data_IF_978967357338
#
_entry.id   IF_978967357338
#
_cell.length_a   1.000
_cell.length_b   1.000
_cell.length_c   1.000
_cell.angle_alpha   90.00
_cell.angle_beta   90.00
_cell.angle_gamma   90.00
#
_symmetry.space_group_name_H-M   'P 1'
#
loop_
_entity.id
_entity.type
_entity.pdbx_description
1 polymer ?
#
# COMPACT_ATOMS: atom_id res chain seq x y z
N UNK A 1 -7.48 -17.47 -46.88
CA UNK A 1 -8.51 -18.70 -47.68
C UNK A 1 -9.59 -19.08 -46.07
N UNK A 2 -10.41 -19.76 -46.05
CA UNK A 2 -11.29 -20.13 -45.03
C UNK A 2 -10.44 -21.60 -44.85
N UNK A 3 -10.97 -22.21 -43.73
CA UNK A 3 -11.15 -23.08 -42.73
C UNK A 3 -12.25 -22.75 -41.78
N UNK A 4 -13.48 -23.76 -41.82
CA UNK A 4 -14.65 -23.61 -40.47
C UNK A 4 -14.47 -25.05 -39.76
N UNK A 5 -14.53 -25.26 -38.88
CA UNK A 5 -15.15 -25.97 -37.87
C UNK A 5 -16.04 -25.83 -36.74
N UNK A 6 -17.11 -26.91 -36.58
CA UNK A 6 -18.13 -25.88 -35.57
C UNK A 6 -18.76 -27.28 -34.67
N UNK A 7 -19.75 -26.67 -33.52
CA UNK A 7 -20.46 -27.74 -33.03
C UNK A 7 -19.55 -28.21 -32.00
N UNK A 8 -20.20 -28.64 -30.49
CA UNK A 8 -21.85 -28.59 -30.20
C UNK A 8 -22.17 -28.50 -28.60
N UNK A 9 -23.45 -28.30 -28.42
CA UNK A 9 -24.28 -27.94 -27.08
C UNK A 9 -24.50 -29.30 -26.38
N UNK A 10 -24.67 -29.03 -24.96
CA UNK A 10 -25.36 -29.70 -23.83
C UNK A 10 -25.19 -29.38 -22.63
N UNK A 11 -26.06 -29.60 -21.47
CA UNK A 11 -27.35 -28.87 -20.97
C UNK A 11 -27.84 -29.68 -20.32
N UNK A 12 -28.37 -28.71 -18.47
CA UNK A 12 -28.90 -28.96 -17.49
C UNK A 12 -29.36 -30.39 -17.13
N UNK A 13 -29.83 -30.49 -15.64
CA UNK A 13 -30.55 -29.97 -14.83
C UNK A 13 -30.35 -30.42 -13.49
N UNK A 14 -31.16 -29.46 -12.65
CA UNK A 14 -31.89 -29.99 -11.16
C UNK A 14 -31.40 -30.64 -10.37
N UNK A 15 -32.00 -30.30 -8.85
CA UNK A 15 -32.33 -29.94 -7.74
C UNK A 15 -33.03 -31.16 -6.86
N UNK A 16 -33.30 -30.88 -5.74
CA UNK A 16 -34.18 -31.56 -4.42
C UNK A 16 -33.70 -31.19 -3.20
N UNK A 17 -34.96 -30.49 -2.78
CA UNK A 17 -35.05 -30.63 -1.34
C UNK A 17 -36.36 -31.25 -0.55
N UNK A 18 -36.19 -31.91 0.58
CA UNK A 18 -37.92 -31.94 0.98
C UNK A 18 -37.63 -32.04 2.52
N UNK A 19 -38.66 -31.76 3.39
CA UNK A 19 -39.23 -31.82 4.48
C UNK A 19 -39.06 -32.50 5.72
N UNK A 20 -39.14 -31.88 7.24
CA UNK A 20 -39.60 -32.75 7.97
C UNK A 20 -40.99 -32.98 8.67
N UNK A 21 -40.87 -34.07 8.98
CA UNK A 21 -42.19 -34.55 10.17
C UNK A 21 -42.41 -33.98 11.72
N UNK A 22 -42.96 -34.03 12.28
CA UNK A 22 -43.52 -33.31 13.47
C UNK A 22 -44.13 -34.79 14.42
N UNK A 23 -43.79 -34.91 15.41
CA UNK A 23 -44.25 -35.67 16.49
C UNK A 23 -44.95 -34.65 17.73
N UNK A 24 -46.54 -35.08 17.85
CA UNK A 24 -47.06 -34.83 19.07
C UNK A 24 -47.22 -35.18 19.85
N UNK A 25 -46.62 -34.92 21.48
CA UNK A 25 -46.66 -35.34 22.39
C UNK A 25 -47.61 -34.46 23.56
N UNK A 26 -48.43 -34.68 24.29
CA UNK A 26 -49.33 -34.45 25.18
C UNK A 26 -48.63 -34.01 26.48
N UNK A 27 -48.77 -32.73 27.32
CA UNK A 27 -48.00 -32.86 28.38
C UNK A 27 -48.41 -33.34 29.62
N UNK A 28 -48.33 -33.98 30.50
CA UNK A 28 -48.57 -33.97 31.42
C UNK A 28 -48.07 -32.46 32.83
N UNK A 29 -49.24 -31.66 32.51
CA UNK A 29 -48.85 -30.96 33.72
C UNK A 29 -48.85 -31.14 35.14
N UNK A 30 -47.28 -30.72 35.70
CA UNK A 30 -47.32 -30.64 37.33
C UNK A 30 -47.30 -29.31 38.15
N UNK A 31 -48.36 -29.69 38.88
CA UNK A 31 -49.49 -28.26 39.93
C UNK A 31 -48.27 -27.51 40.83
N UNK A 32 -47.72 -26.72 39.02
CA UNK A 32 -46.91 -25.53 39.84
C UNK A 32 -47.70 -23.98 40.22
N UNK A 33 -47.42 -23.21 40.89
CA UNK A 33 -48.06 -21.99 40.92
C UNK A 33 -48.49 -20.79 39.67
N UNK A 34 -47.19 -21.22 38.63
CA UNK A 34 -47.15 -20.31 37.85
C UNK A 34 -46.65 -21.10 36.18
N UNK A 35 -47.15 -20.80 34.93
CA UNK A 35 -46.39 -21.83 34.10
C UNK A 35 -45.52 -20.79 33.10
N UNK A 36 -45.83 -19.58 33.44
CA UNK A 36 -44.65 -18.37 32.75
C UNK A 36 -44.62 -17.12 33.35
N UNK A 37 -43.66 -16.46 33.64
CA UNK A 37 -43.30 -15.07 34.06
C UNK A 37 -44.85 -14.33 34.28
N UNK A 38 -45.57 -14.43 33.60
CA UNK A 38 -46.69 -12.95 33.64
C UNK A 38 -47.80 -13.72 34.44
N UNK A 39 -47.93 -15.03 35.19
CA UNK A 39 -48.63 -15.61 36.08
C UNK A 39 -47.63 -15.12 37.84
N UNK A 40 -46.51 -14.79 37.65
CA UNK A 40 -46.06 -13.97 38.75
C UNK A 40 -46.48 -12.26 38.66
N UNK A 41 -46.77 -12.32 40.18
CA UNK A 41 -47.42 -11.15 40.51
C UNK A 41 -45.96 -10.23 40.78
N UNK A 42 -45.68 -8.77 39.78
CA UNK A 42 -44.24 -8.23 40.59
C UNK A 42 -43.40 -8.65 39.29
N UNK A 43 -42.38 -8.32 39.63
CA UNK A 43 -41.03 -8.27 38.81
C UNK A 43 -40.35 -9.95 38.99
N UNK A 44 -41.06 -10.94 39.21
CA UNK A 44 -40.82 -12.26 39.54
C UNK A 44 -40.67 -13.04 38.48
N UNK A 45 -39.95 -14.04 37.98
CA UNK A 45 -39.78 -15.07 37.23
C UNK A 45 -40.22 -16.64 37.41
N UNK A 46 -41.33 -17.13 36.55
CA UNK A 46 -41.40 -18.47 36.99
C UNK A 46 -40.50 -19.41 36.40
N UNK A 47 -39.87 -19.88 38.12
CA UNK A 47 -38.70 -21.29 37.93
C UNK A 47 -39.21 -22.34 38.55
N UNK A 48 -39.27 -23.38 37.73
CA UNK A 48 -39.81 -24.71 38.08
C UNK A 48 -40.94 -24.65 38.54
N UNK A 49 -42.30 -23.54 38.23
CA UNK A 49 -43.65 -23.40 38.64
C UNK A 49 -43.49 -22.99 40.22
N UNK A 50 -42.34 -22.35 40.41
CA UNK A 50 -42.07 -21.49 41.44
C UNK A 50 -42.10 -20.22 40.82
N UNK A 51 -42.81 -19.12 41.41
CA UNK A 51 -42.52 -17.62 41.03
C UNK A 51 -41.36 -17.19 42.05
N UNK A 52 -40.01 -16.85 41.59
CA UNK A 52 -39.05 -16.70 42.33
C UNK A 52 -38.50 -14.80 42.01
N UNK A 53 -37.70 -14.12 43.10
CA UNK A 53 -37.18 -12.72 42.82
C UNK A 53 -35.77 -13.50 41.73
N UNK A 54 -35.45 -12.27 40.52
CA UNK A 54 -34.81 -12.63 39.57
C UNK A 54 -33.39 -12.25 40.54
N UNK A 55 -32.81 -12.82 40.51
CA UNK A 55 -31.55 -12.63 41.29
C UNK A 55 -30.17 -11.79 40.41
N UNK A 56 -29.71 -10.31 40.85
CA UNK A 56 -29.29 -9.72 40.85
C UNK A 56 -27.98 -9.98 39.78
N UNK A 57 -27.83 -9.74 38.79
CA UNK A 57 -26.59 -10.06 37.89
C UNK A 57 -25.26 -9.87 38.65
N UNK A 58 -24.50 -11.47 38.90
CA UNK A 58 -23.55 -11.14 39.59
C UNK A 58 -22.66 -10.14 39.58
N UNK A 59 -21.99 -9.36 40.31
CA UNK A 59 -20.77 -8.52 39.92
C UNK A 59 -20.26 -9.03 39.19
N UNK A 60 -19.70 -8.97 38.01
CA UNK A 60 -18.04 -9.39 37.41
C UNK A 60 -17.18 -9.20 38.10
N UNK A 61 -16.17 -10.28 38.94
CA UNK A 61 -14.99 -9.67 40.02
C UNK A 61 -13.94 -8.79 38.65
N UNK A 62 -13.64 -7.73 39.05
CA UNK A 62 -12.86 -6.54 37.81
C UNK A 62 -11.49 -7.61 37.52
N UNK A 63 -11.23 -7.81 36.41
CA UNK A 63 -10.11 -7.96 35.36
C UNK A 63 -9.28 -7.30 35.70
N UNK A 64 -8.26 -7.82 36.12
CA UNK A 64 -7.17 -6.86 36.55
C UNK A 64 -6.38 -6.10 35.21
N UNK A 65 -6.30 -4.79 35.70
CA UNK A 65 -5.42 -4.12 34.61
C UNK A 65 -4.74 -4.75 33.49
N UNK A 66 -5.06 -4.72 32.34
CA UNK A 66 -4.25 -4.78 30.54
C UNK A 66 -3.60 -3.79 30.84
N UNK A 67 -2.28 -4.24 31.36
CA UNK A 67 -1.03 -2.90 30.76
C UNK A 67 -1.41 -2.60 29.40
N UNK A 68 -1.51 -1.70 28.93
CA UNK A 68 -1.81 -1.52 27.09
C UNK A 68 -0.14 -2.16 26.71
N UNK A 69 -0.66 -3.34 26.01
CA UNK A 69 0.19 -3.16 25.14
C UNK A 69 0.44 -2.22 23.88
N UNK A 70 1.91 -1.55 23.89
CA UNK A 70 2.07 -0.53 23.24
C UNK A 70 1.36 -1.48 21.68
N UNK A 71 0.93 -1.00 21.01
CA UNK A 71 0.77 -1.17 19.96
C UNK A 71 2.13 -0.82 18.68
N UNK A 72 2.57 -1.65 18.41
CA UNK A 72 3.97 -1.43 17.14
C UNK A 72 3.70 -0.35 16.82
N UNK A 73 4.69 0.60 17.18
CA UNK A 73 4.76 1.81 16.42
C UNK A 73 4.77 1.71 15.00
N UNK A 74 3.37 2.29 14.66
CA UNK A 74 3.02 2.46 12.77
C UNK A 74 4.55 3.08 12.22
N UNK A 75 4.98 2.62 10.85
CA UNK A 75 6.48 2.65 10.53
C UNK A 75 6.12 4.53 10.43
N UNK A 76 7.01 4.98 11.41
CA UNK A 76 7.95 5.98 11.22
C UNK A 76 8.50 6.89 10.08
N UNK A 77 8.58 5.75 9.36
CA UNK A 77 9.64 6.26 8.07
C UNK A 77 9.29 7.54 7.51
N UNK A 78 10.00 8.33 7.65
CA UNK A 78 10.05 9.66 6.48
C UNK A 78 10.70 10.05 5.18
N UNK A 79 10.56 10.64 4.80
CA UNK A 79 11.35 11.33 3.62
C UNK A 79 12.42 11.96 3.92
N UNK A 80 13.93 11.73 3.72
CA UNK A 80 14.84 12.79 4.44
C UNK A 80 15.53 13.32 3.04
N UNK A 81 15.73 14.74 2.81
CA UNK A 81 15.93 15.33 1.89
C UNK A 81 17.60 14.96 1.98
N UNK A 82 18.40 14.51 0.65
CA UNK A 82 20.00 14.53 0.13
C UNK A 82 19.87 16.07 0.21
N UNK A 83 20.97 16.74 0.26
CA UNK A 83 21.30 17.81 -0.60
C UNK A 83 21.89 17.50 -1.20
N UNK A 84 21.56 18.36 -2.51
CA UNK A 84 22.05 17.95 -3.81
C UNK A 84 23.40 19.12 -3.73
N UNK A 85 24.62 18.66 -4.03
CA UNK A 85 26.31 19.53 -3.93
C UNK A 85 26.74 19.08 -5.29
N UNK A 86 26.51 20.29 -6.14
CA UNK A 86 26.86 20.16 -7.49
C UNK A 86 26.40 19.10 -8.34
N UNK A 87 27.66 18.21 -8.73
CA UNK A 87 27.37 16.73 -9.51
C UNK A 87 27.32 15.93 -8.31
N UNK A 88 26.33 15.80 -7.49
CA UNK A 88 26.37 14.71 -6.64
C UNK A 88 25.45 14.34 -5.25
N UNK A 89 24.64 14.07 -5.09
CA UNK A 89 24.03 13.48 -4.36
C UNK A 89 23.80 12.12 -3.03
N UNK A 90 23.97 12.43 -2.19
CA UNK A 90 24.04 10.46 -1.34
C UNK A 90 24.69 10.10 -2.11
N UNK A 91 24.88 8.55 -2.16
CA UNK A 91 25.99 7.76 -2.69
C UNK A 91 26.23 7.69 -4.46
N UNK A 92 24.65 8.82 -5.32
CA UNK A 92 25.21 9.05 -6.61
C UNK A 92 26.01 9.92 -7.06
N UNK A 93 26.71 9.90 -7.90
CA UNK A 93 27.23 11.08 -8.55
C UNK A 93 27.10 11.30 -10.40
N UNK A 94 27.32 12.27 -11.10
CA UNK A 94 27.69 12.43 -12.16
C UNK A 94 28.93 12.53 -12.48
N UNK A 95 29.32 11.20 -13.42
CA UNK A 95 30.32 11.45 -14.17
C UNK A 95 30.06 12.11 -16.17
N UNK A 96 31.02 13.13 -16.15
CA UNK A 96 31.29 13.52 -17.61
C UNK A 96 32.04 12.59 -18.34
N UNK A 97 31.64 12.32 -19.38
CA UNK A 97 32.28 11.39 -20.34
C UNK A 97 32.63 12.11 -21.84
N UNK A 98 33.43 11.53 -22.73
CA UNK A 98 33.60 12.33 -23.88
C UNK A 98 31.98 12.60 -24.76
N UNK A 99 31.07 11.98 -24.82
CA UNK A 99 30.13 11.66 -25.68
C UNK A 99 28.62 12.06 -24.60
N UNK A 100 28.80 12.65 -23.45
CA UNK A 100 27.52 12.79 -22.83
C UNK A 100 27.96 12.30 -21.14
N UNK A 101 26.82 12.61 -20.45
CA UNK A 101 27.19 12.07 -18.92
C UNK A 101 26.27 10.82 -18.24
N UNK A 102 26.72 10.40 -17.17
CA UNK A 102 25.80 8.93 -16.55
C UNK A 102 25.91 9.51 -15.17
N UNK A 103 24.91 8.62 -14.43
CA UNK A 103 24.69 8.34 -13.22
C UNK A 103 25.17 7.65 -12.65
N UNK A 104 26.55 8.02 -12.05
CA UNK A 104 27.05 6.38 -11.23
C UNK A 104 26.43 6.27 -10.19
N UNK A 105 26.58 4.74 -9.18
CA UNK A 105 26.28 4.54 -8.01
C UNK A 105 27.24 3.37 -7.91
N UNK A 106 28.49 3.22 -6.64
CA UNK A 106 29.12 2.33 -6.05
C UNK A 106 28.60 1.10 -5.22
N UNK A 107 28.25 0.33 -6.52
CA UNK A 107 27.60 -0.92 -5.92
C UNK A 107 29.00 -1.66 -5.56
N UNK A 108 28.45 -3.14 -5.16
CA UNK A 108 28.92 -4.46 -4.53
C UNK A 108 30.33 -4.71 -5.89
N UNK A 109 28.92 -4.75 -6.58
CA UNK A 109 29.70 -5.41 -7.95
C UNK A 109 31.04 -4.28 -8.79
N UNK A 110 30.51 -3.31 -8.81
CA UNK A 110 31.94 -2.03 -8.84
C UNK A 110 30.76 -0.67 -9.64
N UNK A 111 31.54 0.26 -10.39
CA UNK A 111 30.33 1.48 -10.15
C UNK A 111 29.18 1.07 -11.33
N UNK A 112 28.15 1.45 -11.12
CA UNK A 112 27.53 1.08 -12.29
C UNK A 112 26.68 2.28 -13.01
N UNK A 113 26.23 2.25 -14.13
CA UNK A 113 25.35 3.59 -14.68
C UNK A 113 24.14 3.78 -14.55
N UNK A 114 23.57 4.16 -13.25
CA UNK A 114 22.32 3.38 -13.22
C UNK A 114 21.03 4.35 -14.45
N UNK A 115 21.64 5.13 -15.37
CA UNK A 115 21.05 5.73 -16.02
C UNK A 115 20.19 4.09 -17.24
N UNK A 116 21.26 3.68 -17.10
CA UNK A 116 20.82 2.78 -18.29
C UNK A 116 19.53 1.51 -17.66
N UNK A 117 19.07 1.81 -16.77
CA UNK A 117 17.76 1.12 -16.12
C UNK A 117 16.48 2.38 -16.02
N UNK A 118 16.73 3.59 -16.23
CA UNK A 118 16.18 4.61 -16.38
C UNK A 118 14.97 5.06 -17.31
N UNK A 119 16.61 5.47 -18.64
CA UNK A 119 16.11 5.74 -20.15
C UNK A 119 15.76 4.11 -20.82
N UNK A 120 15.33 4.80 -21.69
CA UNK A 120 15.13 3.98 -22.85
C UNK A 120 16.30 3.37 -23.94
N UNK A 121 17.38 4.81 -24.56
CA UNK A 121 18.30 4.99 -24.99
C UNK A 121 19.54 5.99 -23.78
N UNK A 122 20.36 4.92 -23.12
CA UNK A 122 21.45 5.70 -22.92
C UNK A 122 22.31 6.53 -23.29
N UNK A 123 22.62 6.09 -24.53
CA UNK A 123 23.41 6.93 -25.51
C UNK A 123 22.75 8.39 -26.13
N UNK A 124 21.14 8.64 -26.21
CA UNK A 124 20.60 9.83 -26.62
C UNK A 124 20.10 10.13 -25.59
N UNK A 125 20.56 10.12 -24.74
CA UNK A 125 20.36 10.88 -22.91
C UNK A 125 20.69 12.27 -23.19
N UNK A 126 22.20 12.47 -23.84
CA UNK A 126 23.04 13.78 -23.20
C UNK A 126 23.22 14.15 -22.39
N UNK A 127 22.91 14.81 -21.91
CA UNK A 127 23.43 15.23 -19.89
C UNK A 127 22.63 14.86 -19.31
N UNK A 128 22.63 14.60 -18.15
CA UNK A 128 21.74 14.15 -16.11
C UNK A 128 22.06 15.23 -15.66
N UNK A 129 21.53 15.33 -14.77
CA UNK A 129 21.57 16.53 -13.82
C UNK A 129 20.74 16.02 -12.25
N UNK A 130 20.93 15.95 -11.53
CA UNK A 130 20.88 15.67 -10.14
C UNK A 130 19.62 16.70 -10.14
N UNK A 131 18.43 16.62 -10.06
CA UNK A 131 17.27 18.13 -9.40
C UNK A 131 17.25 17.79 -7.93
N UNK A 132 16.42 16.92 -7.22
CA UNK A 132 16.15 16.29 -6.04
C UNK A 132 16.99 14.73 -5.66
N UNK A 133 17.26 14.51 -4.58
CA UNK A 133 17.26 12.72 -4.01
C UNK A 133 16.75 13.54 -2.82
N UNK A 134 16.43 11.87 -2.27
CA UNK A 134 15.51 11.95 -1.01
C UNK A 134 16.09 10.40 -0.35
N UNK A 135 16.77 9.87 0.63
CA UNK A 135 15.85 9.03 0.96
C UNK A 135 14.92 8.19 2.13
N UNK A 136 14.50 7.12 1.95
CA UNK A 136 13.33 6.51 2.84
C UNK A 136 13.62 5.47 3.46
N UNK A 137 14.04 5.29 4.57
CA UNK A 137 14.88 4.58 5.78
C UNK A 137 15.83 4.11 5.58
N UNK A 138 16.74 3.60 5.54
CA UNK A 138 17.87 2.52 6.02
C UNK A 138 18.43 1.96 4.30
N UNK A 139 17.27 1.55 3.42
CA UNK A 139 17.51 0.95 2.23
C UNK A 139 16.72 1.67 0.41
N UNK A 140 16.13 2.80 0.97
CA UNK A 140 15.61 3.56 -0.66
C UNK A 140 16.04 4.88 -0.38
N UNK A 141 16.39 5.00 -2.04
CA UNK A 141 16.43 5.93 -2.38
C UNK A 141 15.27 6.71 -3.25
N UNK A 142 14.55 7.80 -3.36
CA UNK A 142 14.26 8.11 -4.87
C UNK A 142 15.08 9.33 -4.83
N UNK A 143 15.18 9.54 -6.31
CA UNK A 143 16.26 10.39 -6.70
C UNK A 143 14.96 10.94 -8.11
N UNK A 144 15.32 12.32 -8.48
CA UNK A 144 14.84 13.05 -9.41
C UNK A 144 15.83 13.27 -10.33
N UNK A 145 16.32 13.25 -11.60
CA UNK A 145 16.59 13.70 -12.56
C UNK A 145 16.28 14.50 -14.20
N UNK A 146 17.41 15.00 -14.49
CA UNK A 146 16.60 15.82 -15.16
C UNK A 146 17.71 15.45 -16.73
N UNK A 147 17.34 14.72 -18.27
CA UNK A 147 17.95 15.10 -19.18
C UNK A 147 17.92 15.58 -20.49
N UNK A 148 18.97 16.37 -21.75
CA UNK A 148 18.86 17.05 -22.33
C UNK A 148 18.86 16.11 -24.01
N UNK A 149 17.97 15.88 -23.86
CA UNK A 149 17.81 15.16 -25.36
C UNK A 149 17.82 16.36 -26.42
N UNK A 150 19.55 16.20 -27.72
CA UNK A 150 19.38 17.19 -28.07
C UNK A 150 18.54 17.36 -29.57
N UNK A 151 17.21 18.18 -29.54
CA UNK A 151 16.35 18.05 -30.49
C UNK A 151 15.41 18.92 -30.53
N UNK A 152 14.21 18.62 -29.41
CA UNK A 152 13.29 18.54 -29.18
C UNK A 152 12.42 19.96 -28.36
N UNK A 153 11.14 20.74 -28.56
CA UNK A 153 10.81 21.63 -28.19
C UNK A 153 10.64 22.46 -26.62
N UNK A 154 11.63 20.95 -25.71
CA UNK A 154 11.23 20.99 -24.14
C UNK A 154 12.75 20.69 -23.91
N UNK A 155 13.36 22.03 -22.93
CA UNK A 155 14.46 22.10 -22.77
C UNK A 155 15.19 20.76 -21.82
N UNK A 156 14.22 19.81 -21.04
CA UNK A 156 14.99 18.43 -20.68
C UNK A 156 13.63 17.76 -20.20
N UNK A 157 13.49 16.30 -20.13
CA UNK A 157 13.28 15.36 -19.56
C UNK A 157 13.19 15.39 -18.85
N UNK A 158 12.26 14.83 -17.74
CA UNK A 158 12.45 14.62 -16.42
C UNK A 158 12.06 13.35 -15.98
N UNK A 159 12.78 12.40 -14.71
CA UNK A 159 12.43 11.24 -14.25
C UNK A 159 12.80 11.54 -12.84
N UNK A 160 11.45 10.19 -12.51
CA UNK A 160 11.89 10.05 -11.06
C UNK A 160 11.83 8.74 -11.02
N UNK A 161 13.00 7.96 -10.06
CA UNK A 161 13.25 6.46 -9.59
C UNK A 161 13.44 6.47 -8.33
N UNK A 162 12.60 5.12 -7.76
CA UNK A 162 13.43 4.53 -6.56
C UNK A 162 14.69 3.52 -6.85
N UNK A 163 15.31 3.19 -6.09
CA UNK A 163 16.39 2.33 -6.09
C UNK A 163 16.55 1.67 -5.01
N UNK A 164 16.49 0.29 -4.80
CA UNK A 164 16.85 -0.23 -3.76
C UNK A 164 18.76 -0.46 -3.19
N UNK A 165 18.92 -0.50 -2.25
CA UNK A 165 20.32 -0.79 -2.20
C UNK A 165 20.60 -2.13 -1.33
N UNK A 166 19.62 -2.87 -1.32
CA UNK A 166 19.47 -4.41 -0.98
C UNK A 166 19.67 -5.17 -2.05
N UNK A 167 19.38 -5.22 -3.18
CA UNK A 167 19.40 -5.81 -4.14
C UNK A 167 20.36 -4.50 -5.27
N UNK A 168 20.55 -3.86 -5.03
CA UNK A 168 21.10 -2.66 -6.16
C UNK A 168 20.70 -2.41 -7.63
N UNK A 169 19.43 -2.05 -7.39
CA UNK A 169 18.60 -2.20 -8.71
C UNK A 169 17.59 -0.42 -8.48
N UNK A 170 17.48 -0.52 -10.32
CA UNK A 170 15.95 0.69 -9.58
C UNK A 170 14.43 -0.52 -9.69
N UNK A 171 14.28 0.08 -8.36
CA UNK A 171 12.58 -0.58 -8.14
C UNK A 171 11.20 0.01 -8.76
N UNK A 172 11.69 0.77 -9.21
CA UNK A 172 10.45 1.75 -9.97
C UNK A 172 11.09 3.30 -10.83
N UNK A 173 10.19 3.34 -11.78
CA UNK A 173 10.82 4.88 -12.32
C UNK A 173 9.53 5.59 -13.28
N UNK A 174 9.22 6.81 -13.43
CA UNK A 174 8.77 7.58 -14.08
C UNK A 174 8.64 8.73 -14.34
N UNK A 175 8.46 9.04 -15.74
CA UNK A 175 8.47 10.53 -16.43
C UNK A 175 7.80 11.32 -15.52
N UNK A 176 8.30 12.44 -15.30
CA UNK A 176 7.72 13.77 -15.11
C UNK A 176 7.02 14.49 -16.28
N UNK A 177 6.26 14.97 -16.69
CA UNK A 177 5.27 15.39 -17.50
C UNK A 177 5.55 17.16 -17.31
N UNK A 178 5.88 17.55 -18.47
CA UNK A 178 6.46 19.27 -18.29
C UNK A 178 7.56 19.33 -18.94
N UNK A 179 8.06 20.91 -19.26
CA UNK A 179 9.20 21.46 -20.13
C UNK A 179 9.79 22.94 -19.44
N UNK A 180 8.94 23.06 -18.35
CA UNK A 180 9.39 23.66 -17.14
C UNK A 180 11.01 23.32 -16.76
N UNK A 181 11.84 24.07 -16.95
CA UNK A 181 13.17 24.26 -16.28
C UNK A 181 13.51 23.70 -14.35
N UNK A 182 12.38 23.97 -14.32
CA UNK A 182 12.38 24.36 -12.54
C UNK A 182 11.41 23.30 -12.28
N UNK A 183 12.45 22.09 -11.12
CA UNK A 183 11.57 21.14 -10.65
C UNK A 183 10.86 21.29 -9.32
N UNK A 184 9.99 21.14 -9.06
CA UNK A 184 9.42 21.81 -7.59
C UNK A 184 9.20 20.20 -6.67
N UNK A 185 9.21 19.80 -5.55
CA UNK A 185 9.21 18.80 -4.65
C UNK A 185 8.85 19.44 -3.18
N UNK A 186 8.15 18.48 -2.47
CA UNK A 186 7.62 18.45 -1.36
C UNK A 186 7.40 17.26 -0.40
N UNK A 187 8.08 16.70 0.26
CA UNK A 187 8.10 15.89 1.40
C UNK A 187 7.03 15.64 2.11
N UNK A 188 6.50 15.06 2.81
CA UNK A 188 5.38 15.19 3.65
C UNK A 188 4.96 13.55 4.56
N UNK A 189 5.67 13.07 5.73
CA UNK A 189 5.98 12.28 5.83
C UNK A 189 6.45 10.84 5.01
N UNK A 190 5.68 10.15 4.99
CA UNK A 190 5.41 8.71 3.58
C UNK A 190 5.32 9.06 2.36
N UNK A 191 4.93 10.18 2.00
CA UNK A 191 4.62 11.05 0.42
C UNK A 191 5.35 11.74 0.02
N UNK A 192 6.20 11.61 -1.13
CA UNK A 192 7.21 12.77 -1.80
C UNK A 192 6.24 12.98 -2.92
N UNK A 193 5.63 14.14 -3.39
CA UNK A 193 5.22 14.90 -4.58
C UNK A 193 6.27 15.67 -4.73
N UNK A 194 6.48 15.59 -6.70
CA UNK A 194 7.63 15.79 -7.47
C UNK A 194 6.58 16.62 -8.42
N UNK A 195 6.98 17.98 -8.97
CA UNK A 195 5.81 18.47 -9.72
C UNK A 195 6.90 19.53 -10.86
N UNK A 196 6.18 19.72 -11.96
CA UNK A 196 6.96 20.25 -13.48
C UNK A 196 5.38 20.68 -13.90
N UNK A 197 5.82 21.76 -14.49
CA UNK A 197 4.61 22.67 -14.96
C UNK A 197 3.21 22.22 -14.44
N UNK A 198 3.10 22.00 -13.17
CA UNK A 198 1.62 21.93 -12.39
C UNK A 198 1.28 20.17 -12.83
N UNK A 199 2.02 19.69 -13.45
CA UNK A 199 1.60 17.93 -13.21
C UNK A 199 2.40 17.80 -12.37
N UNK A 200 2.22 16.57 -11.27
CA UNK A 200 2.25 16.58 -9.72
C UNK A 200 2.28 14.50 -10.07
N UNK A 201 3.41 13.99 -10.14
CA UNK A 201 3.84 12.98 -9.51
C UNK A 201 4.01 12.91 -8.21
N UNK A 202 3.49 11.44 -7.64
CA UNK A 202 3.63 11.41 -6.38
C UNK A 202 3.92 9.59 -6.06
N UNK A 203 5.11 9.59 -5.05
CA UNK A 203 5.57 8.68 -4.31
C UNK A 203 5.69 8.40 -3.17
N UNK A 204 4.96 6.79 -3.14
CA UNK A 204 5.25 6.65 -1.76
C UNK A 204 5.62 5.94 -0.85
N UNK A 205 5.99 5.74 0.19
CA UNK A 205 6.72 4.96 0.65
C UNK A 205 8.06 4.81 0.35
N UNK A 206 9.04 5.32 -0.67
CA UNK A 206 10.32 5.82 -1.29
C UNK A 206 10.00 4.47 -2.56
N UNK A 207 8.98 4.03 -2.98
CA UNK A 207 8.65 3.50 -4.36
C UNK A 207 7.94 4.07 -5.37
N UNK A 208 8.47 4.06 -6.21
CA UNK A 208 7.84 4.51 -7.75
C UNK A 208 6.92 4.02 -8.19
N UNK A 209 5.42 4.09 -9.07
CA UNK A 209 4.86 2.96 -9.59
C UNK A 209 5.12 2.97 -11.11
#
# INVERSE_FOLDING_TARGET
MKRLFAYTLVALALAGCDKAEQNTAQATVPTGQCAKDIDCKGDRICESGQCVSPQAPHTLAAKPPVAPELAPAAPTMAYETLLVSGDSAGPFSIQRMELGTALMYPSRAGVVNVMESVVEDVEATGYVTIEKAYSFGPSKYVVVVSTGEGGNACPASTYVFSFDTKGEYVDGKQAVDGCSEVVESLAEGNKLTVKKDGVATVVYNGVVQ
#
